data_IF_878029659855
#
_entry.id   IF_878029659855
#
_cell.length_a   1.000
_cell.length_b   1.000
_cell.length_c   1.000
_cell.angle_alpha   90.00
_cell.angle_beta   90.00
_cell.angle_gamma   90.00
#
_symmetry.space_group_name_H-M   'P 1'
#
loop_
_entity.id
_entity.type
_entity.pdbx_description
1 polymer ?
#
# COMPACT_ATOMS: atom_id res chain seq x y z
N UNK A 1 -9.22 14.53 19.96
CA UNK A 1 -8.96 14.75 20.96
C UNK A 1 -7.27 14.12 21.40
N UNK A 2 -6.98 13.05 22.64
CA UNK A 2 -6.08 12.20 22.47
C UNK A 2 -6.24 10.64 22.81
N UNK A 3 -6.22 9.88 22.31
CA UNK A 3 -6.81 8.28 22.67
C UNK A 3 -5.41 7.52 22.61
N UNK A 4 -5.48 6.76 24.16
CA UNK A 4 -4.17 5.92 24.46
C UNK A 4 -5.29 4.50 24.62
N UNK A 5 -4.66 3.57 24.77
CA UNK A 5 -4.89 1.90 24.78
C UNK A 5 -4.05 1.74 25.62
N UNK A 6 -3.03 1.74 26.12
CA UNK A 6 -2.18 1.21 27.39
C UNK A 6 -1.93 0.01 27.46
N UNK A 7 -2.31 -0.97 27.73
CA UNK A 7 -1.30 -2.67 27.83
C UNK A 7 -2.38 -3.45 26.95
N UNK A 8 -2.24 -4.46 26.47
CA UNK A 8 -3.06 -5.37 25.86
C UNK A 8 -3.51 -5.45 24.10
N UNK A 9 -4.67 -5.94 24.22
CA UNK A 9 -5.42 -5.49 22.60
C UNK A 9 -6.41 -4.65 22.22
N UNK A 10 -5.85 -3.61 21.81
CA UNK A 10 -6.40 -2.02 22.54
C UNK A 10 -7.44 -2.07 20.41
N UNK A 11 -8.27 -0.98 20.89
CA UNK A 11 -9.42 -0.82 19.55
C UNK A 11 -9.55 0.98 19.62
N UNK A 12 -8.98 1.63 19.43
CA UNK A 12 -9.07 2.68 19.60
C UNK A 12 -10.30 3.19 18.05
N UNK A 13 -10.68 4.24 18.47
CA UNK A 13 -11.70 4.85 17.16
C UNK A 13 -11.23 5.80 17.55
N UNK A 14 -11.19 6.50 16.04
CA UNK A 14 -10.79 8.10 15.89
C UNK A 14 -11.14 8.81 14.53
N UNK A 15 -11.12 10.15 15.02
CA UNK A 15 -12.08 10.80 13.96
C UNK A 15 -10.90 12.10 13.36
N UNK A 16 -11.55 12.87 12.37
CA UNK A 16 -10.92 13.75 11.76
C UNK A 16 -10.16 14.59 12.83
N UNK A 17 -10.94 14.85 14.01
CA UNK A 17 -10.23 15.90 15.12
C UNK A 17 -9.26 15.27 15.67
N UNK A 18 -9.41 14.10 15.75
CA UNK A 18 -7.68 13.43 16.77
C UNK A 18 -6.25 14.00 16.18
N UNK A 19 -5.82 13.93 17.31
CA UNK A 19 -4.89 14.89 16.79
C UNK A 19 -3.43 14.05 17.34
N UNK A 20 -3.71 12.95 18.28
CA UNK A 20 -2.85 12.02 18.74
C UNK A 20 -3.47 10.44 19.41
N UNK A 21 -2.93 9.41 18.62
CA UNK A 21 -3.21 7.96 18.96
C UNK A 21 -2.57 7.66 19.18
N UNK A 22 -2.44 6.08 20.24
CA UNK A 22 -1.16 5.26 20.73
C UNK A 22 -2.07 3.96 21.60
N UNK A 23 -1.48 2.70 20.73
CA UNK A 23 -1.95 1.69 20.81
C UNK A 23 -1.54 1.05 21.95
N UNK A 24 -0.04 1.98 22.08
CA UNK A 24 0.44 1.21 23.67
C UNK A 24 1.35 0.20 23.55
N UNK A 25 1.43 -0.86 24.67
CA UNK A 25 2.15 -2.13 24.71
C UNK A 25 1.31 -3.30 24.45
N UNK A 26 1.42 -3.53 22.70
CA UNK A 26 0.55 -4.40 22.63
C UNK A 26 0.90 -5.09 21.53
N UNK A 27 0.30 -6.49 20.57
CA UNK A 27 1.06 -6.83 19.25
C UNK A 27 -0.38 -7.08 18.66
N UNK A 28 -1.03 -6.42 17.44
CA UNK A 28 -1.85 -5.94 16.88
C UNK A 28 -3.39 -4.96 17.71
N UNK A 29 -3.22 -4.00 18.07
CA UNK A 29 -3.35 -2.91 18.64
C UNK A 29 -4.51 -2.26 16.91
N UNK A 30 -5.64 -2.07 17.03
CA UNK A 30 -6.49 -1.44 16.14
C UNK A 30 -7.21 -0.34 16.42
N UNK A 31 -6.33 0.53 15.25
CA UNK A 31 -7.08 2.01 14.89
C UNK A 31 -8.13 1.84 13.87
N UNK A 32 -9.37 2.56 14.37
CA UNK A 32 -10.24 2.08 13.25
C UNK A 32 -10.91 4.00 13.14
N UNK A 33 -11.17 4.49 11.74
CA UNK A 33 -11.47 5.58 11.63
C UNK A 33 -12.90 5.47 11.52
N UNK A 34 -13.47 6.42 12.37
CA UNK A 34 -15.08 6.19 12.84
C UNK A 34 -15.46 8.03 11.84
N UNK A 35 -15.74 8.06 10.75
CA UNK A 35 -15.71 9.65 10.78
C UNK A 35 -17.29 9.91 10.93
N UNK A 36 -17.38 11.10 11.24
CA UNK A 36 -19.24 11.79 11.31
C UNK A 36 -19.71 12.23 10.39
N UNK A 37 -20.70 12.26 10.08
CA UNK A 37 -21.72 12.19 8.52
C UNK A 37 -21.40 13.33 8.08
N UNK A 38 -21.00 14.35 9.10
CA UNK A 38 -20.06 15.92 8.45
C UNK A 38 -18.56 16.03 7.88
N UNK A 39 -17.85 14.65 8.14
CA UNK A 39 -16.28 14.78 7.80
C UNK A 39 -16.56 15.15 6.43
N UNK A 40 -15.97 15.64 5.80
CA UNK A 40 -15.42 16.09 4.39
C UNK A 40 -14.05 15.41 4.09
N UNK A 41 -13.16 15.26 4.88
CA UNK A 41 -12.01 14.88 4.74
C UNK A 41 -11.28 13.66 5.35
N UNK A 42 -10.49 13.29 5.06
CA UNK A 42 -10.19 11.66 5.63
C UNK A 42 -8.90 12.13 6.78
N UNK A 43 -8.60 10.64 7.18
CA UNK A 43 -7.66 11.53 8.61
C UNK A 43 -6.11 11.20 8.28
N UNK A 44 -5.52 11.61 8.89
CA UNK A 44 -3.58 11.32 8.54
C UNK A 44 -2.82 10.88 9.91
N UNK A 45 -2.42 9.81 9.90
CA UNK A 45 -2.05 8.78 10.74
C UNK A 45 -0.46 7.95 10.59
N UNK A 46 0.46 8.79 11.54
CA UNK A 46 1.56 8.31 12.07
C UNK A 46 1.87 6.96 12.56
N UNK A 47 1.65 5.55 12.03
CA UNK A 47 1.32 4.56 12.20
C UNK A 47 2.56 4.04 13.19
N UNK A 48 3.81 4.54 13.14
CA UNK A 48 4.85 4.20 14.10
C UNK A 48 4.79 4.97 15.24
N UNK A 49 4.07 6.46 15.74
CA UNK A 49 3.64 7.67 16.08
C UNK A 49 2.51 6.67 17.25
N UNK A 50 1.88 5.85 16.66
CA UNK A 50 0.70 5.95 16.68
C UNK A 50 0.71 4.16 17.52
N UNK A 51 1.58 3.66 17.74
CA UNK A 51 1.85 1.92 17.95
C UNK A 51 0.25 1.36 18.01
N UNK A 52 0.55 0.84 16.96
CA UNK A 52 -0.95 0.43 16.21
C UNK A 52 -0.31 -0.39 14.76
N UNK A 53 -0.52 -1.82 15.12
CA UNK A 53 -0.11 -2.27 13.94
C UNK A 53 -1.45 -2.63 12.93
N UNK A 54 -2.48 -2.12 13.09
CA UNK A 54 -3.14 -2.43 12.77
C UNK A 54 -4.62 -0.89 12.00
N UNK A 55 -4.82 -0.89 10.77
CA UNK A 55 -5.07 0.71 10.24
C UNK A 55 -6.58 0.37 9.56
N UNK A 56 -7.63 0.95 9.80
CA UNK A 56 -8.89 0.61 9.17
C UNK A 56 -9.31 2.23 8.69
N UNK A 57 -9.06 2.41 7.91
CA UNK A 57 -9.56 4.23 6.97
C UNK A 57 -11.23 3.71 7.25
N UNK A 58 -11.94 4.96 6.43
CA UNK A 58 -13.29 5.47 6.54
C UNK A 58 -14.02 5.64 5.32
N UNK A 59 -14.26 6.78 4.97
CA UNK A 59 -15.57 6.76 3.46
C UNK A 59 -14.39 7.81 2.68
N UNK A 60 -13.42 8.59 3.19
CA UNK A 60 -13.18 9.80 2.68
C UNK A 60 -11.76 9.55 2.39
N UNK A 61 -10.97 10.10 1.55
CA UNK A 61 -9.10 9.90 1.35
C UNK A 61 -8.51 10.01 2.56
N UNK A 62 -7.78 8.67 3.12
CA UNK A 62 -7.26 8.97 4.46
C UNK A 62 -5.38 8.49 4.24
N UNK A 63 -4.99 8.79 5.09
CA UNK A 63 -3.46 8.27 4.61
C UNK A 63 -2.79 7.48 6.25
N UNK A 64 -2.21 6.73 5.85
CA UNK A 64 -1.43 5.77 6.80
C UNK A 64 0.22 5.71 6.52
N UNK A 65 0.65 6.42 7.61
CA UNK A 65 2.14 6.45 6.77
C UNK A 65 2.92 5.55 8.12
N UNK A 66 3.13 4.50 7.63
CA UNK A 66 4.04 3.46 8.55
C UNK A 66 5.38 3.89 8.14
N UNK A 67 6.13 4.96 7.25
CA UNK A 67 7.33 4.62 6.73
C UNK A 67 8.96 4.36 7.84
N UNK A 68 8.03 4.83 9.03
CA UNK A 68 8.87 5.01 9.85
C UNK A 68 8.72 3.60 11.11
N UNK A 69 8.02 2.38 10.80
CA UNK A 69 7.43 1.44 11.64
C UNK A 69 8.70 0.32 11.42
N UNK A 70 9.14 -0.29 12.04
CA UNK A 70 9.83 -1.56 12.19
C UNK A 70 9.31 -3.00 12.13
N UNK A 71 7.89 -2.94 12.89
CA UNK A 71 7.03 -3.79 13.19
C UNK A 71 5.87 -3.95 11.75
N UNK A 72 5.47 -5.38 11.80
CA UNK A 72 4.40 -5.35 10.41
C UNK A 72 2.85 -5.27 10.83
N UNK A 73 2.58 -4.23 9.55
CA UNK A 73 1.54 -3.38 9.67
C UNK A 73 0.47 -4.22 8.92
N UNK A 74 -1.02 -3.99 9.27
CA UNK A 74 -1.81 -4.45 8.16
C UNK A 74 -3.09 -2.75 8.19
N UNK A 75 -2.92 -2.49 7.02
CA UNK A 75 -3.55 -1.37 7.03
C UNK A 75 -4.41 -1.26 5.60
N UNK A 76 -5.67 -0.93 5.93
CA UNK A 76 -6.68 -1.00 4.95
C UNK A 76 -7.10 0.41 4.56
N UNK A 77 -7.34 0.82 3.64
CA UNK A 77 -7.80 2.52 2.92
C UNK A 77 -9.34 1.78 3.16
N UNK A 78 -10.06 1.60 2.59
CA UNK A 78 -11.60 1.41 2.73
C UNK A 78 -12.23 2.40 1.50
N UNK A 79 -12.70 3.14 1.83
CA UNK A 79 -13.80 4.03 0.61
C UNK A 79 -12.40 5.48 0.94
N UNK A 80 -12.72 5.59 -0.43
CA UNK A 80 -11.42 7.01 -0.45
C UNK A 80 -11.01 6.51 -1.52
N UNK A 81 -9.65 7.76 -2.13
CA UNK A 81 -8.52 7.37 -2.46
C UNK A 81 -7.35 7.61 -1.22
N UNK A 82 -6.90 6.62 -0.73
CA UNK A 82 -6.26 6.21 0.09
C UNK A 82 -4.40 6.28 0.10
N UNK A 83 -3.94 7.09 0.66
CA UNK A 83 -2.38 6.35 0.81
C UNK A 83 -1.94 5.53 2.16
N UNK A 84 -1.80 4.32 1.52
CA UNK A 84 -1.51 3.70 2.60
C UNK A 84 0.56 3.44 1.93
N UNK A 85 0.92 3.24 3.34
CA UNK A 85 2.47 3.43 3.50
C UNK A 85 3.01 2.15 4.59
N UNK A 86 3.61 1.14 3.50
CA UNK A 86 4.38 0.10 5.07
C UNK A 86 5.48 0.81 6.27
N UNK A 87 6.51 -0.12 6.17
CA UNK A 87 7.80 0.29 6.75
C UNK A 87 8.52 -0.79 6.30
N UNK A 88 9.42 -0.78 7.45
CA UNK A 88 10.56 -1.66 7.56
C UNK A 88 10.17 -3.43 7.82
N UNK A 89 9.13 -3.84 7.37
CA UNK A 89 8.89 -4.81 8.21
C UNK A 89 7.75 -5.74 6.53
N UNK A 90 7.61 -7.05 7.04
CA UNK A 90 6.55 -8.08 5.94
C UNK A 90 5.14 -7.33 5.98
N UNK A 91 4.45 -6.57 5.16
CA UNK A 91 3.29 -5.70 5.82
C UNK A 91 2.06 -6.08 4.74
N UNK A 92 1.33 -5.68 5.08
CA UNK A 92 0.12 -5.86 4.09
C UNK A 92 -0.92 -4.84 4.16
N UNK A 93 -0.97 -4.07 2.45
CA UNK A 93 -1.57 -3.21 2.31
C UNK A 93 -3.05 -3.61 1.83
N UNK A 94 -4.07 -2.81 1.57
CA UNK A 94 -5.07 -3.09 1.01
C UNK A 94 -5.86 -1.65 1.01
N UNK A 95 -5.91 -1.35 -0.22
CA UNK A 95 -6.58 -0.12 -0.84
C UNK A 95 -7.94 -0.07 -0.37
N UNK A 96 -8.85 -1.23 -0.69
CA UNK A 96 -9.97 -1.63 -0.17
C UNK A 96 -10.84 -0.58 -0.86
N UNK A 97 -11.29 -0.39 -2.02
CA UNK A 97 -13.37 0.14 -1.78
C UNK A 97 -13.65 -0.15 -3.60
N UNK A 98 -15.21 -0.05 -3.17
CA UNK A 98 -15.79 -0.11 -4.40
C UNK A 98 -16.47 1.23 -5.06
N UNK A 99 -15.33 1.95 -5.44
CA UNK A 99 -15.61 3.66 -5.54
C UNK A 99 -16.15 3.41 -7.03
N UNK A 100 -16.32 4.60 -7.45
CA UNK A 100 -17.25 5.19 -8.87
C UNK A 100 -15.91 5.96 -9.52
N UNK A 101 -14.92 6.24 -9.33
CA UNK A 101 -13.48 6.88 -9.61
C UNK A 101 -12.21 6.80 -8.74
N UNK A 102 -11.10 6.86 -8.64
CA UNK A 102 -10.26 7.18 -8.05
C UNK A 102 -9.50 5.88 -7.89
N UNK A 103 -8.12 5.69 -7.41
CA UNK A 103 -7.26 5.12 -6.96
C UNK A 103 -6.22 5.35 -5.64
N UNK A 104 -6.06 4.35 -4.80
CA UNK A 104 -5.06 4.26 -3.70
C UNK A 104 -3.30 4.16 -4.28
N UNK A 105 -2.79 5.13 -3.55
CA UNK A 105 -1.36 4.42 -3.26
C UNK A 105 -0.57 3.84 -2.26
N UNK A 106 0.20 2.75 -2.71
CA UNK A 106 0.43 1.48 -1.96
C UNK A 106 2.07 1.76 -2.10
N UNK A 107 2.46 1.93 -1.28
CA UNK A 107 3.85 1.54 -0.95
C UNK A 107 4.03 0.76 0.36
N UNK A 108 4.89 -0.17 -0.08
CA UNK A 108 4.84 -1.52 0.87
C UNK A 108 6.05 -0.61 2.00
N UNK A 109 7.47 -0.27 1.24
CA UNK A 109 8.88 -0.23 1.49
C UNK A 109 9.47 -1.42 1.77
N UNK A 110 10.51 -1.03 2.51
CA UNK A 110 11.49 -2.24 2.93
C UNK A 110 11.02 -3.78 3.27
N UNK A 111 11.00 -4.74 2.57
CA UNK A 111 10.12 -6.16 3.13
C UNK A 111 10.22 -7.55 2.37
N UNK A 112 8.78 -8.18 2.57
CA UNK A 112 8.68 -8.52 1.64
C UNK A 112 7.01 -8.52 1.28
N UNK A 113 6.26 -7.79 0.94
CA UNK A 113 5.13 -7.08 1.45
C UNK A 113 3.93 -7.65 0.17
N UNK A 114 2.95 -7.54 0.89
CA UNK A 114 1.52 -7.43 0.16
C UNK A 114 0.63 -6.50 -0.22
N UNK A 115 0.43 -6.04 -1.38
CA UNK A 115 -0.04 -5.28 -2.13
C UNK A 115 -1.82 -6.11 -2.64
N UNK A 116 -2.73 -5.07 -1.99
CA UNK A 116 -4.28 -5.38 -3.21
C UNK A 116 -4.76 -4.12 -2.82
N UNK A 117 -4.53 -3.64 -4.48
CA UNK A 117 -4.96 -2.37 -4.60
C UNK A 117 -6.80 -2.20 -4.56
N UNK A 118 -7.36 -3.29 -4.62
CA UNK A 118 -8.69 -3.07 -4.99
C UNK A 118 -9.45 -4.17 -5.92
N UNK A 119 -11.12 -4.27 -5.43
CA UNK A 119 -11.35 -4.68 -6.57
C UNK A 119 -12.69 -3.73 -7.16
N UNK A 120 -12.45 -3.05 -8.61
CA UNK A 120 -13.55 -2.54 -9.23
C UNK A 120 -14.52 -2.65 -8.12
N UNK A 121 -15.09 -1.28 -8.25
CA UNK A 121 -16.22 -1.27 -7.71
C UNK A 121 -17.70 -1.94 -8.37
N UNK A 122 -19.12 -2.06 -8.27
CA UNK A 122 -19.67 -2.14 -8.84
C UNK A 122 -20.29 -0.98 -9.37
N UNK A 123 -20.02 -1.08 -10.98
CA UNK A 123 -19.97 0.14 -12.03
C UNK A 123 -19.14 -0.11 -12.80
N UNK A 124 -18.05 -0.78 -12.68
CA UNK A 124 -16.93 -1.64 -14.01
C UNK A 124 -16.26 0.05 -14.23
N UNK A 125 -16.10 0.89 -13.62
CA UNK A 125 -15.24 1.71 -13.33
C UNK A 125 -14.02 1.21 -12.97
N UNK A 126 -12.69 1.48 -13.55
CA UNK A 126 -11.47 0.70 -13.18
C UNK A 126 -10.65 1.36 -12.01
N UNK A 127 -10.85 0.93 -10.71
CA UNK A 127 -9.78 1.24 -9.77
C UNK A 127 -8.45 1.76 -10.59
N UNK A 128 -7.64 3.29 -10.22
CA UNK A 128 -6.63 3.79 -11.01
C UNK A 128 -5.58 3.54 -10.38
N UNK A 129 -5.14 2.40 -9.13
CA UNK A 129 -4.14 2.11 -8.03
C UNK A 129 -2.90 2.17 -8.42
N UNK A 130 -1.76 3.03 -7.48
CA UNK A 130 -0.72 2.79 -7.88
C UNK A 130 0.17 2.61 -7.01
N UNK A 131 1.30 0.99 -7.52
CA UNK A 131 1.99 0.48 -6.11
C UNK A 131 3.59 0.99 -6.66
N UNK A 132 3.72 2.08 -5.76
CA UNK A 132 4.83 2.41 -5.45
C UNK A 132 6.18 1.87 -5.06
N UNK A 133 7.48 1.74 -5.60
CA UNK A 133 8.44 0.90 -5.48
C UNK A 133 9.51 2.07 -4.78
N UNK A 134 10.48 1.79 -3.77
CA UNK A 134 11.44 2.57 -3.15
C UNK A 134 12.62 1.43 -3.48
N UNK A 135 13.61 2.25 -3.14
CA UNK A 135 15.09 1.31 -2.93
C UNK A 135 15.22 0.07 -1.85
N UNK A 136 15.47 -1.48 -2.20
CA UNK A 136 14.99 -2.09 -0.78
C UNK A 136 14.05 -2.76 -0.56
N UNK A 137 12.93 -2.26 -1.59
CA UNK A 137 11.74 -2.91 -1.32
C UNK A 137 11.52 -4.42 -1.20
N UNK A 138 12.37 -5.53 -1.65
CA UNK A 138 12.65 -6.74 -0.84
C UNK A 138 12.08 -7.61 -2.40
N UNK A 139 11.07 -8.76 -2.15
CA UNK A 139 10.16 -9.58 -2.65
C UNK A 139 8.91 -9.40 -2.41
N UNK A 140 8.28 -8.68 -2.97
CA UNK A 140 6.70 -8.43 -3.01
C UNK A 140 5.72 -8.77 -4.00
N UNK A 141 4.76 -8.81 -3.34
CA UNK A 141 3.15 -9.34 -4.12
C UNK A 141 2.20 -8.11 -4.09
N UNK A 142 1.92 -7.95 -5.55
CA UNK A 142 0.96 -7.32 -6.27
C UNK A 142 0.02 -8.31 -6.31
N UNK A 143 -1.36 -8.70 -6.01
CA UNK A 143 -2.91 -10.12 -6.00
C UNK A 143 -3.43 -9.43 -6.73
N UNK A 144 -4.02 -7.97 -6.87
CA UNK A 144 -5.19 -7.64 -8.16
C UNK A 144 -4.80 -7.05 -9.22
N UNK A 145 -3.47 -6.89 -9.93
CA UNK A 145 -2.86 -6.08 -10.64
C UNK A 145 -3.69 -5.88 -12.16
N UNK A 146 -4.87 -4.84 -12.01
CA UNK A 146 -5.46 -4.81 -13.77
C UNK A 146 -4.66 -4.30 -14.69
N UNK A 147 -4.50 -4.77 -15.60
CA UNK A 147 -3.61 -4.92 -17.26
C UNK A 147 -4.87 -4.33 -18.00
N UNK A 148 -5.24 -3.06 -17.46
CA UNK A 148 -6.21 -2.14 -18.70
C UNK A 148 -5.74 -1.01 -18.64
N UNK A 149 -4.36 -0.21 -18.48
CA UNK A 149 -3.52 0.24 -18.57
C UNK A 149 -4.02 1.83 -17.35
N UNK A 150 -4.95 1.30 -16.68
CA UNK A 150 -5.11 2.54 -15.58
C UNK A 150 -4.37 2.23 -14.19
N UNK A 151 -4.18 0.81 -13.43
CA UNK A 151 -3.03 0.68 -12.56
C UNK A 151 -1.46 1.05 -13.09
N UNK A 152 -0.76 1.09 -12.13
CA UNK A 152 0.01 1.29 -12.22
C UNK A 152 1.20 1.07 -11.32
N UNK A 153 2.61 0.92 -11.85
CA UNK A 153 3.52 0.04 -11.00
C UNK A 153 4.65 0.86 -10.96
N UNK A 154 4.83 2.10 -10.11
CA UNK A 154 5.75 2.74 -9.88
C UNK A 154 7.56 3.06 -9.26
N UNK A 155 8.32 3.53 -10.39
CA UNK A 155 9.52 3.23 -9.95
C UNK A 155 10.48 4.32 -10.24
N UNK A 156 9.91 5.59 -9.89
CA UNK A 156 10.59 6.38 -10.37
C UNK A 156 11.50 7.03 -9.66
N UNK A 157 11.29 6.51 -8.41
CA UNK A 157 12.05 6.68 -6.65
C UNK A 157 13.52 6.19 -7.01
N UNK A 158 13.14 5.36 -7.78
CA UNK A 158 14.39 4.48 -7.94
C UNK A 158 15.17 4.76 -9.27
N UNK A 159 16.65 5.21 -9.38
CA UNK A 159 17.18 6.13 -10.26
C UNK A 159 17.90 4.85 -11.62
N UNK A 160 17.98 3.82 -10.53
CA UNK A 160 18.19 2.63 -11.97
C UNK A 160 17.59 2.20 -12.88
N UNK A 161 16.43 2.48 -13.19
CA UNK A 161 15.11 2.53 -13.41
C UNK A 161 14.48 3.25 -14.53
N UNK A 162 15.15 3.45 -15.68
CA UNK A 162 14.47 4.32 -16.57
C UNK A 162 13.26 3.87 -17.91
N UNK A 163 13.75 2.66 -17.80
CA UNK A 163 12.91 2.08 -19.06
C UNK A 163 12.87 0.45 -18.71
N UNK A 164 11.74 0.00 -19.59
CA UNK A 164 11.06 -1.58 -19.17
C UNK A 164 11.96 -2.64 -19.03
N UNK A 165 13.45 -2.11 -20.22
CA UNK A 165 14.55 -3.15 -20.45
C UNK A 165 15.45 -3.00 -19.37
N UNK A 166 15.40 -2.23 -18.42
CA UNK A 166 15.89 -2.58 -17.15
C UNK A 166 15.42 -3.38 -16.47
N UNK A 167 14.48 -4.21 -16.30
CA UNK A 167 13.59 -4.60 -15.80
C UNK A 167 14.00 -6.58 -16.68
N UNK A 168 14.12 -7.38 -15.52
CA UNK A 168 13.53 -8.78 -16.48
C UNK A 168 12.49 -8.88 -15.57
N UNK A 169 11.51 -9.23 -16.78
CA UNK A 169 9.99 -10.01 -16.52
C UNK A 169 9.80 -11.45 -17.13
N UNK A 170 9.68 -12.18 -16.46
CA UNK A 170 9.45 -13.62 -16.55
C UNK A 170 8.03 -14.29 -16.44
N UNK A 171 7.55 -14.99 -17.22
CA UNK A 171 6.21 -15.91 -16.75
C UNK A 171 6.47 -16.76 -15.42
N UNK A 172 5.69 -16.86 -14.87
CA UNK A 172 4.97 -17.98 -13.55
C UNK A 172 3.79 -18.69 -13.81
N UNK A 173 3.25 -19.68 -13.38
CA UNK A 173 1.99 -20.40 -13.51
C UNK A 173 0.85 -19.33 -12.63
N UNK A 174 0.15 -18.82 -13.26
CA UNK A 174 -0.89 -17.12 -13.45
C UNK A 174 -0.31 -16.25 -13.18
N UNK A 175 0.94 -15.61 -13.09
CA UNK A 175 1.92 -15.06 -12.32
C UNK A 175 2.87 -14.33 -13.65
N UNK A 176 3.07 -13.21 -13.23
CA UNK A 176 4.56 -12.47 -13.78
C UNK A 176 5.02 -12.24 -12.93
N UNK A 177 6.85 -12.16 -12.95
CA UNK A 177 7.36 -12.27 -11.97
C UNK A 177 8.62 -10.78 -12.60
N UNK A 178 8.67 -9.69 -11.74
CA UNK A 178 9.58 -8.61 -12.57
C UNK A 178 10.63 -8.52 -11.36
N UNK A 179 11.97 -8.73 -11.89
CA UNK A 179 13.18 -9.12 -11.11
C UNK A 179 13.87 -7.52 -11.56
N UNK A 180 14.71 -6.65 -10.89
CA UNK A 180 15.69 -6.19 -10.60
C UNK A 180 17.33 -6.27 -9.99
N UNK A 181 17.92 -6.33 -11.01
CA UNK A 181 19.17 -6.66 -10.17
C UNK A 181 20.10 -5.27 -10.20
N UNK A 182 19.88 -4.30 -8.78
CA UNK A 182 21.29 -3.54 -9.15
C UNK A 182 22.95 -3.65 -9.63
N UNK A 183 23.02 -2.52 -10.51
CA UNK A 183 24.38 -2.26 -11.19
C UNK A 183 25.89 -2.80 -10.08
N UNK A 184 25.61 -2.75 -8.80
CA UNK A 184 26.37 -3.11 -7.68
C UNK A 184 25.99 -4.44 -7.05
N UNK A 185 25.16 -5.41 -7.08
CA UNK A 185 25.40 -6.80 -7.60
C UNK A 185 25.13 -7.60 -6.35
N UNK A 186 24.18 -6.34 -5.17
CA UNK A 186 23.81 -6.69 -3.95
C UNK A 186 22.79 -6.94 -3.56
N UNK A 187 21.75 -7.08 -4.42
CA UNK A 187 20.04 -6.96 -4.05
C UNK A 187 19.55 -7.58 -5.35
N UNK A 188 19.19 -8.36 -5.06
CA UNK A 188 17.69 -9.18 -6.06
C UNK A 188 16.74 -8.69 -5.71
N UNK A 189 15.85 -7.71 -6.03
CA UNK A 189 14.68 -6.89 -5.57
C UNK A 189 13.53 -7.68 -7.10
N UNK A 190 12.18 -8.52 -6.26
CA UNK A 190 11.15 -8.82 -7.10
C UNK A 190 9.90 -8.75 -6.89
N UNK A 191 9.06 -8.53 -7.71
CA UNK A 191 8.00 -8.39 -7.74
C UNK A 191 7.17 -8.93 -8.56
N UNK A 192 6.21 -10.11 -7.85
CA UNK A 192 5.40 -10.80 -8.31
C UNK A 192 3.73 -10.34 -8.40
N UNK A 193 3.64 -10.37 -9.62
CA UNK A 193 2.19 -9.64 -9.79
C UNK A 193 1.15 -11.05 -10.69
N UNK A 194 -0.17 -11.01 -9.57
CA UNK A 194 -0.72 -12.26 -9.73
C UNK A 194 -1.69 -11.85 -10.97
N UNK A 195 -2.02 -13.19 -11.71
CA UNK A 195 -3.56 -13.03 -12.77
C UNK A 195 -3.18 -12.15 -13.88
N UNK A 196 -2.09 -11.72 -13.89
CA UNK A 196 -1.02 -11.25 -15.35
C UNK A 196 -0.08 -12.35 -15.60
N UNK A 197 0.36 -12.16 -17.24
CA UNK A 197 1.56 -12.86 -17.64
C UNK A 197 2.73 -11.49 -17.69
N UNK A 198 3.94 -12.19 -18.53
CA UNK A 198 5.00 -10.80 -18.41
C UNK A 198 4.86 -10.16 -20.02
N UNK A 199 3.59 -10.40 -21.09
CA UNK A 199 3.78 -10.06 -22.21
C UNK A 199 2.56 -8.86 -22.00
N UNK A 200 1.75 -9.11 -21.02
CA UNK A 200 0.94 -8.01 -20.93
C UNK A 200 1.45 -6.69 -20.21
N UNK A 201 2.62 -7.26 -19.25
CA UNK A 201 3.06 -5.82 -18.65
C UNK A 201 3.76 -5.13 -19.71
N UNK A 202 3.38 -3.90 -20.28
CA UNK A 202 3.75 -3.14 -21.34
C UNK A 202 4.50 -1.98 -20.57
N UNK A 203 5.29 -0.87 -21.21
CA UNK A 203 5.40 0.42 -20.40
C UNK A 203 4.70 1.28 -20.30
N UNK A 204 3.55 1.32 -20.78
CA UNK A 204 2.17 1.98 -19.82
C UNK A 204 1.66 1.95 -18.40
N UNK A 205 2.43 0.63 -17.99
CA UNK A 205 2.01 0.17 -16.91
C UNK A 205 2.83 0.17 -15.60
N UNK A 206 4.23 0.95 -16.77
CA UNK A 206 5.23 1.75 -15.23
C UNK A 206 5.09 3.08 -15.22
N UNK A 207 5.43 3.42 -14.25
CA UNK A 207 6.24 5.14 -14.04
C UNK A 207 7.71 4.74 -14.13
N UNK A 208 8.73 5.81 -14.52
CA UNK A 208 10.34 5.42 -14.42
C UNK A 208 10.69 7.01 -13.77
N UNK A 209 11.82 7.24 -13.49
CA UNK A 209 12.59 8.91 -13.32
C UNK A 209 12.39 9.60 -14.60
#
# INVERSE_FOLDING_TARGET
>A
DRLFGGAGLDRLFIDENDTATDGGAGLADRLIVRQTASATAGVMVDMAASNAEVAYGGANDDTFDGSASTVALSLFGRNGQDVLTGGGANDRLYGDANEMAGGDILDGGPGNDYLHGGVNGAGGVAEQDHFVFSDDWGNDRIFDFADNGAEKIDFSSIAGITQLSDLTITDGSGFALISYHDAVGGWDASIRVDGVIAAQLQDNDFIYV
#
